data_IF_184250897911
#
_entry.id   IF_184250897911
#
_cell.length_a   1.000
_cell.length_b   1.000
_cell.length_c   1.000
_cell.angle_alpha   90.00
_cell.angle_beta   90.00
_cell.angle_gamma   90.00
#
_symmetry.space_group_name_H-M   'P 1'
#
loop_
_entity.id
_entity.type
_entity.pdbx_description
1 polymer ?
#
# COMPACT_ATOMS: atom_id res chain seq x y z
N UNK A 1 -7.44 -17.10 3.87
CA UNK A 1 -6.16 -16.02 3.47
C UNK A 1 -4.89 -16.42 3.23
N UNK A 2 -4.39 -16.31 2.28
CA UNK A 2 -2.76 -16.71 2.22
C UNK A 2 -1.91 -16.16 3.21
N UNK A 3 -1.44 -16.89 4.21
CA UNK A 3 -0.35 -16.31 5.64
C UNK A 3 0.77 -15.87 4.70
N UNK A 4 0.95 -14.41 4.53
CA UNK A 4 2.22 -14.22 4.30
C UNK A 4 2.97 -14.29 5.60
N UNK A 5 4.51 -14.30 5.87
CA UNK A 5 5.49 -14.30 7.09
C UNK A 5 5.79 -12.81 7.05
N UNK A 6 5.88 -12.06 5.40
CA UNK A 6 6.08 -10.22 6.12
C UNK A 6 5.36 -9.69 4.66
N UNK A 7 4.93 -8.66 5.09
CA UNK A 7 3.83 -7.79 4.03
C UNK A 7 4.71 -6.70 4.05
N UNK A 8 5.59 -5.82 2.72
CA UNK A 8 6.16 -4.70 2.31
C UNK A 8 4.96 -4.24 2.07
N UNK A 9 4.90 -2.82 2.28
CA UNK A 9 4.02 -1.60 2.00
C UNK A 9 5.39 -0.69 1.04
N UNK A 10 5.74 -0.27 -0.28
CA UNK A 10 6.20 0.59 -1.07
C UNK A 10 5.27 1.82 -1.31
N UNK A 11 6.15 3.15 -1.40
CA UNK A 11 5.05 3.99 -1.49
C UNK A 11 6.02 4.97 -2.69
N UNK A 12 5.88 5.75 -3.74
CA UNK A 12 6.23 6.58 -4.51
C UNK A 12 5.74 7.79 -4.94
N UNK A 13 6.19 8.82 -3.99
CA UNK A 13 5.29 9.86 -3.58
C UNK A 13 5.75 10.53 -5.16
N UNK A 14 4.55 11.42 -5.71
CA UNK A 14 4.81 12.47 -6.71
C UNK A 14 3.59 13.51 -6.37
N UNK A 15 3.80 14.84 -7.27
CA UNK A 15 3.07 15.16 -6.67
C UNK A 15 1.62 15.62 -6.76
N UNK A 16 1.11 15.24 -7.51
CA UNK A 16 -0.32 14.86 -7.96
C UNK A 16 -0.88 13.27 -7.62
N UNK A 17 0.05 12.39 -7.62
CA UNK A 17 -0.16 10.54 -7.66
C UNK A 17 0.53 10.35 -6.77
N UNK A 18 0.42 9.50 -6.00
CA UNK A 18 0.66 8.28 -5.06
C UNK A 18 0.65 6.88 -5.86
N UNK A 19 2.17 6.64 -5.93
CA UNK A 19 1.72 5.54 -6.10
C UNK A 19 1.86 4.47 -5.05
N UNK A 20 1.18 3.14 -5.05
CA UNK A 20 2.00 1.89 -3.82
C UNK A 20 2.47 0.37 -4.30
N UNK A 21 3.04 -0.42 -4.02
CA UNK A 21 2.82 -1.68 -3.89
C UNK A 21 3.27 -2.28 -2.92
N UNK A 22 1.50 -3.59 -2.76
CA UNK A 22 2.17 -4.75 -1.69
C UNK A 22 2.84 -5.63 -2.06
N UNK A 23 4.23 -5.97 -1.37
CA UNK A 23 4.85 -7.14 -1.79
C UNK A 23 4.36 -8.26 -0.08
N UNK A 24 4.59 -9.60 -0.73
CA UNK A 24 4.04 -10.68 0.76
C UNK A 24 5.57 -11.29 0.67
N UNK A 25 6.03 -11.94 1.13
CA UNK A 25 7.35 -12.97 1.36
C UNK A 25 6.94 -14.18 2.22
N UNK A 26 6.24 -15.12 1.71
CA UNK A 26 6.20 -16.08 1.78
C UNK A 26 7.19 -17.36 1.84
N UNK A 27 7.87 -17.98 2.60
CA UNK A 27 8.75 -19.29 2.53
C UNK A 27 9.80 -18.79 1.36
N UNK A 28 10.52 -17.63 1.65
CA UNK A 28 11.32 -16.88 1.49
C UNK A 28 11.12 -16.45 -0.35
N UNK A 29 9.92 -16.38 -0.70
CA UNK A 29 9.58 -16.51 -2.47
C UNK A 29 8.75 -14.75 -2.16
N UNK A 30 8.81 -13.95 -2.83
CA UNK A 30 8.47 -12.64 -3.20
C UNK A 30 7.33 -12.74 -4.12
N UNK A 31 5.98 -12.27 -3.90
CA UNK A 31 4.61 -12.54 -4.04
C UNK A 31 3.93 -10.80 -4.28
N UNK A 32 3.75 -10.63 -5.39
CA UNK A 32 3.23 -9.26 -5.83
C UNK A 32 1.58 -9.48 -5.11
N UNK A 33 1.02 -8.88 -3.96
CA UNK A 33 -0.23 -9.01 -3.52
C UNK A 33 -0.91 -7.83 -4.18
N UNK A 34 -0.63 -6.96 -4.20
CA UNK A 34 -1.36 -5.55 -5.31
C UNK A 34 -0.30 -4.55 -5.81
N UNK A 35 -0.96 -3.56 -6.34
CA UNK A 35 -0.46 -2.53 -6.86
C UNK A 35 -1.34 -1.55 -7.29
N UNK A 36 -1.11 -0.11 -6.59
CA UNK A 36 -2.15 0.89 -7.44
C UNK A 36 -1.65 2.56 -6.93
N UNK A 37 -2.60 3.11 -7.27
CA UNK A 37 -2.41 4.56 -7.57
C UNK A 37 -3.70 5.50 -6.68
N UNK A 38 -2.63 6.35 -5.95
CA UNK A 38 -3.77 7.37 -5.26
C UNK A 38 -3.66 8.80 -5.88
N UNK A 39 -4.21 9.36 -6.51
CA UNK A 39 -4.78 10.52 -6.81
C UNK A 39 -4.86 11.68 -5.84
N UNK A 40 -3.93 12.55 -5.49
CA UNK A 40 -4.23 13.57 -4.50
C UNK A 40 -4.93 15.11 -5.15
N UNK A 41 -5.64 14.72 -6.50
CA UNK A 41 -6.17 15.96 -6.86
C UNK A 41 -7.72 15.48 -6.55
N UNK A 42 -8.10 14.46 -5.82
CA UNK A 42 -9.62 14.38 -5.07
C UNK A 42 -9.49 14.82 -3.68
N UNK A 43 -8.61 14.74 -2.81
CA UNK A 43 -8.60 14.97 -1.44
C UNK A 43 -8.98 16.44 -0.90
N UNK A 44 -8.75 17.31 -1.70
CA UNK A 44 -9.32 18.51 -1.54
C UNK A 44 -10.89 18.26 -1.48
N UNK A 45 -11.27 17.78 -1.64
CA UNK A 45 -13.27 17.87 -1.61
C UNK A 45 -13.88 16.73 -0.98
N UNK A 46 -12.86 15.55 -0.61
CA UNK A 46 -13.99 15.00 -0.55
C UNK A 46 -13.41 13.60 1.03
N UNK A 47 -13.53 14.71 2.13
CA UNK A 47 -13.10 13.16 3.58
C UNK A 47 -14.21 11.97 3.13
N UNK A 48 -13.10 11.10 3.00
CA UNK A 48 -13.82 9.31 2.90
C UNK A 48 -12.71 8.33 2.99
N UNK A 49 -12.53 8.28 4.56
CA UNK A 49 -12.41 6.66 4.50
C UNK A 49 -11.44 5.95 4.04
N UNK A 50 -10.23 6.22 4.84
CA UNK A 50 -9.01 4.91 5.02
C UNK A 50 -9.42 4.19 6.45
N UNK A 51 -10.90 3.69 6.56
CA UNK A 51 -11.32 2.33 7.24
C UNK A 51 -10.57 1.17 6.51
N UNK A 52 -9.50 1.28 6.90
CA UNK A 52 -9.20 -0.80 6.89
C UNK A 52 -8.08 -0.94 7.83
N UNK A 53 -8.30 -0.77 8.79
CA UNK A 53 -7.16 -1.37 10.22
C UNK A 53 -6.30 -2.71 9.63
N UNK A 54 -4.96 -2.45 8.97
CA UNK A 54 -3.85 -3.15 8.90
C UNK A 54 -2.64 -3.08 9.72
N UNK A 55 -2.42 -2.80 10.43
CA UNK A 55 -0.99 -2.64 11.55
C UNK A 55 0.16 -3.28 10.79
N UNK A 56 0.80 -2.64 9.87
CA UNK A 56 2.50 -2.35 10.25
C UNK A 56 3.00 -1.46 9.25
N UNK A 57 3.12 -0.58 9.48
CA UNK A 57 3.84 0.57 8.85
C UNK A 57 5.13 0.30 8.97
N UNK A 58 6.15 -0.12 8.02
CA UNK A 58 7.43 0.47 7.73
C UNK A 58 7.19 0.89 6.46
N UNK A 59 7.73 2.68 6.94
CA UNK A 59 8.17 3.16 5.53
C UNK A 59 9.88 3.17 5.88
N UNK A 60 10.77 2.42 4.58
CA UNK A 60 11.74 2.82 4.35
C UNK A 60 11.71 4.18 3.42
#
# INVERSE_FOLDING_TARGET
MEDFDKIILGIDPGTNILGYGLIGIQNKQLNLISTGILRMSKLENHQLKLKRSLKVLRIL
#
